data_IF_424158851319
#
_entry.id   IF_424158851319
#
_cell.length_a   1.000
_cell.length_b   1.000
_cell.length_c   1.000
_cell.angle_alpha   90.00
_cell.angle_beta   90.00
_cell.angle_gamma   90.00
#
_symmetry.space_group_name_H-M   'P 1'
#
loop_
_entity.id
_entity.type
_entity.pdbx_description
1 polymer ?
#
# COMPACT_ATOMS: atom_id res chain seq x y z
N UNK A 1 3.72 -67.05 48.25
CA UNK A 1 2.86 -66.33 47.17
C UNK A 1 2.82 -66.24 45.71
N UNK A 2 3.81 -67.10 44.87
CA UNK A 2 2.71 -68.38 43.90
C UNK A 2 2.28 -67.06 43.26
N UNK A 3 2.84 -67.01 41.58
CA UNK A 3 3.19 -67.84 40.97
C UNK A 3 4.02 -66.62 38.98
N UNK A 4 4.93 -66.77 39.19
CA UNK A 4 5.23 -67.49 37.92
C UNK A 4 4.50 -67.79 36.70
N UNK A 5 4.54 -67.52 35.85
CA UNK A 5 5.06 -67.62 34.51
C UNK A 5 4.63 -67.66 33.10
N UNK A 6 5.95 -67.54 32.21
CA UNK A 6 6.57 -67.57 30.71
C UNK A 6 5.76 -68.30 30.49
N UNK A 7 6.05 -68.26 29.00
CA UNK A 7 6.45 -69.29 27.69
C UNK A 7 5.13 -69.14 26.43
N UNK A 8 5.56 -68.95 25.45
CA UNK A 8 6.11 -69.66 23.90
C UNK A 8 4.59 -70.18 23.48
N UNK A 9 4.75 -70.61 22.36
CA UNK A 9 5.34 -70.38 21.12
C UNK A 9 4.07 -71.21 19.79
N UNK A 10 4.19 -70.51 19.19
CA UNK A 10 5.03 -71.06 17.40
C UNK A 10 3.65 -72.19 16.67
N UNK A 11 2.86 -71.29 15.05
CA UNK A 11 3.56 -72.59 14.10
C UNK A 11 1.96 -72.85 13.20
N UNK A 12 1.85 -72.52 12.26
CA UNK A 12 0.85 -73.50 10.87
C UNK A 12 -0.17 -73.62 11.07
N UNK A 13 -1.12 -73.55 10.00
CA UNK A 13 -1.05 -74.18 8.81
C UNK A 13 -1.73 -73.29 7.79
N UNK A 14 -1.14 -73.10 6.38
CA UNK A 14 -1.69 -73.18 5.16
C UNK A 14 -2.89 -73.88 4.47
N UNK A 15 -3.93 -73.02 3.44
CA UNK A 15 -4.50 -73.94 2.25
C UNK A 15 -5.40 -73.06 1.88
N UNK A 16 -5.13 -72.15 0.63
CA UNK A 16 -5.21 -72.48 -1.09
C UNK A 16 -6.27 -72.01 -1.37
N UNK A 17 -6.08 -71.06 -2.33
CA UNK A 17 -7.14 -71.29 -3.53
C UNK A 17 -8.38 -70.83 -4.29
N UNK A 18 -8.47 -69.97 -4.57
CA UNK A 18 -9.61 -69.59 -5.47
C UNK A 18 -9.61 -68.36 -6.64
N UNK A 19 -9.54 -69.09 -7.76
CA UNK A 19 -9.10 -67.95 -9.44
C UNK A 19 -10.26 -67.49 -9.19
N UNK A 20 -11.06 -65.82 -9.41
CA UNK A 20 -11.73 -65.56 -10.45
C UNK A 20 -11.59 -64.50 -11.20
N UNK A 21 -11.06 -64.09 -12.34
CA UNK A 21 -11.06 -63.48 -13.23
C UNK A 21 -12.49 -62.21 -13.33
N UNK A 22 -12.48 -61.32 -13.46
CA UNK A 22 -13.06 -60.42 -14.10
C UNK A 22 -12.65 -59.00 -13.97
N UNK A 23 -12.76 -58.62 -15.54
CA UNK A 23 -11.67 -57.44 -16.08
C UNK A 23 -12.78 -56.52 -16.26
N UNK A 24 -13.20 -55.65 -15.76
CA UNK A 24 -13.61 -54.47 -15.87
C UNK A 24 -12.79 -53.28 -15.91
N UNK A 25 -12.20 -52.89 -17.41
CA UNK A 25 -11.53 -51.67 -18.10
C UNK A 25 -12.68 -50.46 -17.68
N UNK A 26 -12.20 -49.39 -16.32
CA UNK A 26 -12.43 -48.36 -15.82
C UNK A 26 -11.37 -47.39 -16.10
N UNK A 27 -11.66 -46.78 -17.23
CA UNK A 27 -11.16 -45.14 -17.32
C UNK A 27 -11.13 -44.31 -16.49
N UNK A 28 -10.25 -44.47 -15.01
CA UNK A 28 -10.82 -42.97 -14.46
C UNK A 28 -9.88 -41.81 -14.78
N UNK A 29 -10.94 -40.79 -14.67
CA UNK A 29 -10.41 -39.75 -15.27
C UNK A 29 -9.85 -38.90 -14.17
N UNK A 30 -8.58 -38.50 -14.15
CA UNK A 30 -7.92 -38.34 -13.37
C UNK A 30 -8.66 -36.59 -13.04
N UNK A 31 -9.77 -36.13 -12.83
CA UNK A 31 -9.95 -34.74 -11.82
C UNK A 31 -9.02 -33.98 -11.74
N UNK A 32 -8.10 -33.40 -12.26
CA UNK A 32 -6.99 -32.32 -12.12
C UNK A 32 -7.90 -31.15 -11.27
N UNK A 33 -8.45 -31.35 -9.67
CA UNK A 33 -8.88 -30.51 -9.12
C UNK A 33 -8.39 -28.92 -9.75
N UNK A 34 -8.36 -28.57 -10.32
CA UNK A 34 -7.39 -26.75 -10.59
C UNK A 34 -7.76 -25.99 -9.10
N UNK A 35 -6.75 -25.73 -8.24
CA UNK A 35 -6.59 -25.45 -6.76
C UNK A 35 -6.97 -23.23 -7.47
N UNK A 36 -8.74 -23.31 -7.49
CA UNK A 36 -9.01 -22.15 -8.03
C UNK A 36 -8.22 -21.21 -6.79
N UNK A 37 -7.50 -20.50 -6.62
CA UNK A 37 -6.36 -19.50 -5.75
C UNK A 37 -7.36 -18.86 -4.83
N UNK A 38 -7.56 -19.16 -3.61
CA UNK A 38 -8.25 -18.13 -2.98
C UNK A 38 -7.50 -17.32 -2.94
N UNK A 39 -7.97 -15.57 -3.10
CA UNK A 39 -7.13 -14.60 -2.85
C UNK A 39 -6.53 -14.57 -1.71
N UNK A 40 -5.30 -14.69 -1.64
CA UNK A 40 -4.57 -14.17 -0.07
C UNK A 40 -5.42 -13.13 0.38
N UNK A 41 -5.45 -13.56 1.39
CA UNK A 41 -6.09 -11.88 2.43
C UNK A 41 -4.60 -11.41 2.90
N UNK A 42 -4.38 -10.44 2.24
CA UNK A 42 -3.59 -9.31 2.84
C UNK A 42 -3.95 -9.64 4.38
N UNK A 43 -2.95 -9.70 5.41
CA UNK A 43 -3.09 -9.52 6.74
C UNK A 43 -3.68 -8.03 7.19
N UNK A 44 -4.79 -7.60 7.61
CA UNK A 44 -4.99 -6.45 8.46
C UNK A 44 -4.32 -6.41 9.17
N UNK A 45 -3.42 -6.57 9.48
CA UNK A 45 -2.17 -6.39 10.71
C UNK A 45 -1.19 -6.42 10.24
N UNK A 46 -0.42 -5.86 10.51
CA UNK A 46 1.09 -5.68 10.04
C UNK A 46 2.39 -5.09 11.50
N UNK A 47 3.52 -5.70 11.37
CA UNK A 47 4.05 -5.13 11.95
C UNK A 47 5.12 -3.56 12.10
N UNK A 48 5.15 -2.82 13.16
CA UNK A 48 6.07 -2.11 12.72
C UNK A 48 6.78 -1.62 13.91
N UNK A 49 7.92 -0.92 14.40
CA UNK A 49 8.97 -0.73 15.28
C UNK A 49 8.51 -0.42 16.84
N UNK A 50 7.23 -0.26 16.69
CA UNK A 50 6.35 0.33 17.92
C UNK A 50 5.77 -1.09 18.44
N UNK A 51 5.19 -1.56 17.36
CA UNK A 51 4.23 -3.54 17.81
C UNK A 51 3.49 -3.76 16.74
N UNK A 52 2.39 -3.34 16.44
CA UNK A 52 1.61 -3.61 15.17
C UNK A 52 0.20 -2.73 14.74
N UNK A 53 0.51 -2.41 13.59
CA UNK A 53 -0.22 -1.20 13.03
C UNK A 53 -1.87 -2.32 12.27
N UNK A 54 -2.93 -1.88 12.34
CA UNK A 54 -3.82 -2.24 11.91
C UNK A 54 -4.34 -1.04 10.87
N UNK A 55 -4.92 -2.06 9.77
CA UNK A 55 -6.05 -1.38 8.52
C UNK A 55 -7.51 -2.31 8.76
N UNK A 56 -8.29 -1.42 8.50
CA UNK A 56 -9.79 -1.66 8.24
C UNK A 56 -10.49 -0.90 7.21
N UNK A 57 -10.69 -1.81 6.53
CA UNK A 57 -11.73 -1.36 5.21
C UNK A 57 -13.72 -2.11 5.93
N UNK A 58 -14.36 -1.13 5.06
CA UNK A 58 -15.77 -1.97 5.43
C UNK A 58 -16.24 -3.20 5.44
N UNK A 59 -15.22 -3.54 4.23
CA UNK A 59 -15.51 -5.21 3.90
C UNK A 59 -14.39 -6.13 5.05
N UNK A 60 -13.89 -6.03 5.30
CA UNK A 60 -12.73 -6.83 6.83
C UNK A 60 -11.73 -7.10 5.28
N UNK A 61 -11.27 -6.66 4.21
CA UNK A 61 -10.37 -7.34 3.67
C UNK A 61 -9.80 -6.21 2.80
N UNK A 62 -8.15 -6.04 2.08
CA UNK A 62 -8.50 -5.04 1.20
C UNK A 62 -8.60 -5.97 -0.22
N UNK A 63 -9.76 -5.20 -0.62
CA UNK A 63 -9.81 -5.42 -2.16
C UNK A 63 -8.66 -4.65 -3.43
N UNK A 64 -7.74 -6.43 -3.54
CA UNK A 64 -6.73 -5.98 -4.44
C UNK A 64 -7.33 -6.45 -6.10
N UNK A 65 -8.87 -6.21 -6.18
CA UNK A 65 -9.46 -6.34 -7.69
C UNK A 65 -9.55 -4.63 -7.87
N UNK A 66 -9.36 -3.92 -7.03
CA UNK A 66 -9.14 -2.07 -7.13
C UNK A 66 -8.10 -1.79 -8.09
N UNK A 67 -8.45 -0.92 -9.62
CA UNK A 67 -7.73 -0.28 -10.30
C UNK A 67 -6.76 0.45 -9.54
N UNK A 68 -6.39 0.54 -7.97
CA UNK A 68 -5.54 1.01 -6.92
C UNK A 68 -4.17 -0.06 -7.26
N UNK A 69 -4.43 -1.34 -7.39
CA UNK A 69 -3.48 -2.11 -7.65
C UNK A 69 -3.28 -2.67 -9.32
N UNK A 70 -3.72 -1.94 -10.18
CA UNK A 70 -3.43 -2.40 -11.48
C UNK A 70 -2.44 -1.36 -12.25
N UNK A 71 -1.86 -1.60 -13.15
CA UNK A 71 -0.84 -0.46 -14.05
C UNK A 71 -2.20 -0.01 -15.03
N UNK A 72 -2.10 1.37 -14.52
CA UNK A 72 -2.66 2.11 -15.76
C UNK A 72 -1.96 2.75 -16.55
N UNK A 73 -0.42 2.93 -16.17
CA UNK A 73 0.48 3.60 -17.04
C UNK A 73 1.34 2.39 -17.98
N UNK A 74 1.94 2.74 -18.33
CA UNK A 74 3.17 2.53 -19.64
C UNK A 74 4.45 1.71 -19.06
N UNK A 75 4.66 2.40 -17.56
CA UNK A 75 6.09 1.54 -16.89
C UNK A 75 5.60 0.74 -15.72
N UNK A 76 4.85 0.01 -15.42
CA UNK A 76 4.26 -1.39 -14.45
C UNK A 76 4.21 -1.02 -13.15
N UNK A 77 3.67 0.22 -13.02
CA UNK A 77 3.78 0.68 -11.95
C UNK A 77 1.90 0.91 -11.35
N UNK A 78 1.55 0.06 -10.48
CA UNK A 78 0.17 0.69 -9.61
C UNK A 78 0.16 1.54 -8.56
N UNK A 79 -0.96 1.95 -7.66
CA UNK A 79 -0.08 2.79 -6.73
C UNK A 79 -0.25 2.08 -5.42
N UNK A 80 -0.37 0.59 -5.70
CA UNK A 80 0.35 -0.44 -4.83
C UNK A 80 1.70 -0.80 -4.59
N UNK A 81 2.27 -0.38 -6.29
CA UNK A 81 3.95 0.25 -6.40
C UNK A 81 4.74 0.93 -5.11
N UNK A 82 3.99 1.59 -4.45
CA UNK A 82 4.24 2.63 -3.12
C UNK A 82 3.72 2.45 -2.07
N UNK A 83 2.12 2.13 -2.42
CA UNK A 83 1.06 2.42 -1.29
C UNK A 83 0.60 1.42 -0.73
N UNK A 84 2.18 0.39 -0.22
CA UNK A 84 2.14 -0.68 0.11
C UNK A 84 1.42 -1.08 2.00
N UNK A 85 0.37 -1.68 2.19
CA UNK A 85 -0.09 -1.65 3.47
C UNK A 85 1.08 -1.97 4.68
N UNK A 86 2.09 -2.69 4.26
CA UNK A 86 2.89 -3.46 5.14
C UNK A 86 4.06 -1.90 5.71
N UNK A 87 4.21 -0.87 4.62
CA UNK A 87 4.48 0.14 5.07
C UNK A 87 3.77 1.40 5.37
N UNK A 88 2.49 0.88 5.73
CA UNK A 88 1.62 1.92 6.19
C UNK A 88 0.81 2.89 5.15
N UNK A 89 0.98 2.09 3.82
CA UNK A 89 0.14 2.74 2.66
C UNK A 89 0.93 3.91 2.47
N UNK A 90 2.09 3.92 2.75
CA UNK A 90 3.58 4.53 2.08
C UNK A 90 5.07 3.88 1.59
N UNK A 91 5.83 4.04 1.69
CA UNK A 91 7.19 3.75 1.22
C UNK A 91 7.90 3.44 2.57
N UNK A 92 8.58 2.21 2.58
CA UNK A 92 9.42 2.24 3.74
C UNK A 92 11.02 1.68 2.61
N UNK A 93 12.37 2.53 3.46
CA UNK A 93 13.30 2.00 2.59
C UNK A 93 14.15 0.51 2.87
N UNK A 94 13.73 -0.01 3.73
CA UNK A 94 13.63 -1.44 4.40
C UNK A 94 12.72 -2.15 3.17
N UNK A 95 11.69 -2.26 2.91
CA UNK A 95 11.21 -3.01 2.17
C UNK A 95 11.18 -2.57 0.25
N UNK A 96 11.95 -1.20 0.04
CA UNK A 96 12.57 -0.86 -0.96
C UNK A 96 13.59 -2.00 -1.43
N UNK A 97 14.83 -1.99 -0.24
CA UNK A 97 15.84 -3.16 -0.05
C UNK A 97 15.65 -4.02 -0.53
N UNK A 98 14.12 -4.56 0.09
CA UNK A 98 13.82 -5.77 -0.03
C UNK A 98 13.36 -6.46 -1.57
N UNK A 99 12.64 -5.48 -1.81
CA UNK A 99 12.46 -5.64 -3.15
C UNK A 99 13.53 -5.26 -4.13
N UNK A 100 14.67 -4.44 -4.27
CA UNK A 100 15.43 -4.43 -4.81
C UNK A 100 16.40 -5.73 -4.83
N UNK A 101 16.96 -6.37 -3.90
CA UNK A 101 17.49 -7.79 -3.98
C UNK A 101 16.64 -8.47 -4.48
N UNK A 102 15.22 -8.68 -4.34
CA UNK A 102 15.05 -10.23 -5.11
C UNK A 102 14.61 -9.48 -6.32
N UNK A 103 14.56 -8.82 -6.53
CA UNK A 103 14.37 -8.08 -8.14
C UNK A 103 15.07 -7.77 -9.10
N UNK A 104 16.26 -7.45 -8.63
CA UNK A 104 17.63 -7.08 -9.22
C UNK A 104 17.51 -5.75 -9.64
N UNK A 105 16.49 -4.40 -8.79
CA UNK A 105 16.24 -3.53 -9.00
C UNK A 105 15.13 -3.26 -10.02
N UNK A 106 14.48 -4.37 -10.57
CA UNK A 106 14.00 -4.65 -11.86
C UNK A 106 12.14 -4.13 -11.55
N UNK A 107 11.71 -4.45 -10.22
CA UNK A 107 10.60 -4.62 -9.39
C UNK A 107 10.10 -3.04 -9.86
N UNK A 108 8.54 -2.77 -10.21
CA UNK A 108 7.95 -2.05 -10.64
C UNK A 108 8.77 -0.10 -9.94
N UNK A 109 8.61 -0.13 -8.97
CA UNK A 109 9.13 1.15 -8.21
C UNK A 109 10.09 1.62 -8.85
N UNK A 110 11.17 0.50 -9.28
CA UNK A 110 12.67 0.86 -9.92
C UNK A 110 12.45 1.59 -10.87
N UNK A 111 11.84 3.01 -11.92
CA UNK A 111 11.63 3.70 -12.64
C UNK A 111 12.33 5.14 -12.79
N UNK A 112 13.13 5.35 -13.77
CA UNK A 112 14.21 5.92 -14.19
C UNK A 112 13.17 7.86 -13.94
N UNK A 113 11.51 7.59 -14.17
CA UNK A 113 10.45 8.81 -14.17
C UNK A 113 11.10 9.44 -12.82
N UNK A 114 10.63 9.30 -11.51
CA UNK A 114 10.74 9.58 -10.14
C UNK A 114 11.35 8.70 -8.90
N UNK A 115 11.49 7.36 -9.38
CA UNK A 115 11.88 6.24 -8.49
C UNK A 115 13.80 6.38 -8.22
N UNK A 116 14.51 7.05 -9.56
CA UNK A 116 15.95 7.36 -9.76
C UNK A 116 16.15 8.74 -9.29
N UNK A 117 17.12 8.75 -9.01
CA UNK A 117 18.18 10.45 -8.22
C UNK A 117 17.92 11.65 -9.89
N UNK A 118 17.95 11.07 -10.96
CA UNK A 118 17.68 11.53 -12.22
C UNK A 118 17.22 10.82 -13.09
N UNK A 119 15.82 11.19 -13.92
CA UNK A 119 15.41 10.49 -15.05
C UNK A 119 16.06 10.32 -16.22
N UNK A 120 17.59 10.41 -16.37
CA UNK A 120 18.89 9.95 -16.97
C UNK A 120 19.54 9.07 -16.58
N UNK A 121 19.16 8.28 -15.06
CA UNK A 121 20.10 8.16 -14.63
C UNK A 121 20.28 6.40 -15.38
N UNK A 122 21.96 6.34 -15.61
CA UNK A 122 22.22 4.63 -16.50
C UNK A 122 21.28 3.64 -15.09
N UNK A 123 20.79 2.75 -15.41
CA UNK A 123 19.87 1.52 -14.97
C UNK A 123 19.96 0.35 -15.91
N UNK A 124 21.23 0.25 -16.95
CA UNK A 124 21.71 -0.50 -17.42
C UNK A 124 22.27 -1.78 -16.83
N UNK A 125 22.86 -1.90 -15.28
CA UNK A 125 23.55 -2.83 -14.63
C UNK A 125 23.02 -2.68 -13.23
N UNK A 126 23.09 -4.12 -12.76
CA UNK A 126 22.70 -3.65 -11.52
C UNK A 126 23.42 -3.01 -10.86
N UNK A 127 24.77 -2.44 -11.11
CA UNK A 127 25.46 -1.63 -9.84
C UNK A 127 25.24 -0.31 -10.55
N UNK A 128 24.89 0.00 -11.63
CA UNK A 128 24.12 1.32 -11.85
C UNK A 128 22.48 1.48 -11.10
N UNK A 129 21.84 0.13 -11.46
CA UNK A 129 20.59 0.42 -10.69
C UNK A 129 20.78 0.95 -9.56
N UNK A 130 21.83 0.42 -8.98
CA UNK A 130 22.01 0.76 -7.37
C UNK A 130 22.12 2.12 -7.12
N UNK A 131 23.39 2.58 -8.15
CA UNK A 131 23.77 4.02 -8.16
C UNK A 131 22.25 4.85 -8.11
N UNK A 132 21.67 4.54 -9.36
CA UNK A 132 20.53 5.30 -9.94
C UNK A 132 18.70 5.32 -9.07
N UNK A 133 19.05 4.86 -8.01
CA UNK A 133 17.98 4.19 -7.15
C UNK A 133 18.08 4.26 -5.49
N UNK A 134 19.85 5.32 -5.47
CA UNK A 134 20.17 5.25 -3.71
C UNK A 134 19.13 6.23 -3.00
N UNK A 135 18.48 7.45 -3.26
CA UNK A 135 17.79 7.61 -2.73
C UNK A 135 16.71 6.85 -2.35
N UNK A 136 16.42 6.41 -3.38
CA UNK A 136 15.04 5.49 -3.02
C UNK A 136 15.44 4.18 -2.07
N UNK A 137 16.44 3.95 -2.05
CA UNK A 137 17.07 2.17 -1.25
C UNK A 137 17.24 3.13 0.46
N UNK A 138 17.88 4.13 0.13
CA UNK A 138 18.46 4.56 1.23
C UNK A 138 17.28 5.21 2.56
N UNK A 139 16.55 6.16 1.41
CA UNK A 139 16.00 6.84 2.61
C UNK A 139 14.17 7.01 1.99
N UNK A 140 13.81 5.53 1.06
CA UNK A 140 12.63 5.48 0.84
C UNK A 140 11.45 6.83 -0.01
N UNK A 141 12.36 7.67 -0.30
CA UNK A 141 12.15 8.52 -1.24
C UNK A 141 11.79 8.62 -2.52
N UNK A 142 10.96 9.33 -3.21
CA UNK A 142 11.01 9.75 -4.82
C UNK A 142 11.65 10.87 -5.20
N UNK A 143 11.78 11.12 -6.58
CA UNK A 143 12.42 12.24 -6.42
C UNK A 143 10.92 13.16 -7.78
N UNK A 144 10.74 14.52 -6.99
CA UNK A 144 9.50 15.17 -7.87
C UNK A 144 10.72 16.37 -8.58
N UNK A 145 10.11 16.14 -9.77
CA UNK A 145 10.51 17.24 -10.70
C UNK A 145 9.41 18.58 -10.60
N UNK A 146 9.96 19.72 -10.05
CA UNK A 146 8.94 21.25 -10.16
C UNK A 146 9.87 22.15 -10.68
N UNK A 147 9.45 22.99 -11.78
CA UNK A 147 10.25 24.38 -12.43
C UNK A 147 10.24 25.17 -11.51
N UNK A 148 11.23 25.94 -11.23
CA UNK A 148 11.04 27.03 -10.33
C UNK A 148 9.72 27.94 -10.78
N UNK A 149 8.99 28.77 -9.94
CA UNK A 149 7.84 29.71 -10.25
C UNK A 149 7.89 30.47 -11.08
N UNK A 150 7.12 30.63 -12.37
CA UNK A 150 7.26 31.92 -12.78
C UNK A 150 7.33 33.30 -12.78
N UNK A 151 6.35 33.51 -11.49
CA UNK A 151 6.66 34.79 -10.18
C UNK A 151 7.30 34.52 -9.04
N UNK A 152 8.31 33.77 -9.45
CA UNK A 152 9.14 33.52 -8.11
C UNK A 152 9.73 34.66 -7.30
N UNK A 153 9.71 35.04 -6.28
CA UNK A 153 10.42 36.43 -5.62
C UNK A 153 11.94 36.20 -5.48
N UNK A 154 12.41 34.89 -6.05
CA UNK A 154 13.59 34.32 -6.20
C UNK A 154 14.43 33.46 -6.97
N UNK A 155 15.45 33.59 -7.34
CA UNK A 155 15.82 32.87 -8.82
C UNK A 155 17.17 31.80 -8.33
N UNK A 156 17.65 30.43 -9.17
CA UNK A 156 18.81 30.15 -8.64
C UNK A 156 19.79 30.77 -9.40
N UNK A 157 20.49 30.54 -8.49
CA UNK A 157 21.90 31.38 -9.38
C UNK A 157 23.26 29.99 -9.51
N UNK A 158 22.99 29.29 -8.49
CA UNK A 158 23.88 27.93 -8.82
C UNK A 158 23.34 26.73 -8.71
N UNK A 159 23.70 25.45 -9.28
CA UNK A 159 23.63 24.41 -8.95
C UNK A 159 24.57 23.29 -8.32
N UNK A 160 24.79 22.82 -7.38
CA UNK A 160 25.78 21.81 -7.01
C UNK A 160 24.30 20.41 -6.70
N UNK A 161 24.43 19.62 -7.83
CA UNK A 161 23.39 18.70 -7.54
C UNK A 161 24.31 17.14 -8.33
N UNK A 162 24.61 16.96 -7.08
CA UNK A 162 25.62 15.10 -7.34
C UNK A 162 25.04 14.25 -8.36
N UNK A 163 23.62 14.43 -8.79
CA UNK A 163 23.30 13.53 -9.81
C UNK A 163 23.12 14.54 -11.16
N UNK A 164 23.49 15.91 -11.02
CA UNK A 164 23.81 16.44 -12.37
C UNK A 164 22.06 16.65 -13.33
N UNK A 165 21.28 16.58 -12.40
CA UNK A 165 20.12 17.17 -13.69
C UNK A 165 19.06 17.77 -13.34
N UNK A 166 19.34 18.71 -12.05
CA UNK A 166 18.34 19.62 -11.36
C UNK A 166 19.02 21.41 -11.91
N UNK A 167 18.11 21.76 -12.67
CA UNK A 167 18.08 23.23 -13.27
C UNK A 167 16.60 24.08 -12.62
N UNK A 168 17.05 25.47 -13.21
CA UNK A 168 15.51 25.92 -13.09
C UNK A 168 14.30 25.95 -13.53
N UNK A 169 14.62 24.69 -14.75
CA UNK A 169 13.48 24.17 -15.72
C UNK A 169 12.74 23.04 -14.74
N UNK A 170 13.40 22.39 -13.84
CA UNK A 170 13.45 21.55 -12.99
C UNK A 170 14.18 20.86 -11.73
N UNK A 171 13.86 21.40 -10.83
CA UNK A 171 14.52 21.27 -9.11
C UNK A 171 14.37 19.68 -8.81
N UNK A 172 15.37 19.03 -8.28
CA UNK A 172 14.89 17.88 -7.73
C UNK A 172 15.25 17.70 -6.47
N UNK A 173 13.97 17.52 -6.29
CA UNK A 173 13.19 17.69 -4.73
C UNK A 173 12.94 16.30 -4.04
N UNK A 174 13.25 15.85 -2.97
CA UNK A 174 13.48 14.30 -2.71
C UNK A 174 12.07 14.03 -1.88
N UNK A 175 11.01 13.39 -1.65
CA UNK A 175 10.05 13.36 -0.69
C UNK A 175 9.44 12.13 -1.05
N UNK A 176 8.89 11.31 0.44
CA UNK A 176 8.52 9.86 0.89
C UNK A 176 7.09 10.33 -0.01
N UNK A 177 6.54 9.02 -0.71
CA UNK A 177 5.19 9.09 -0.87
C UNK A 177 4.15 9.54 0.30
N UNK A 178 2.72 9.83 0.39
CA UNK A 178 2.08 10.75 1.60
C UNK A 178 1.50 9.07 1.37
N UNK A 179 0.96 8.59 3.08
CA UNK A 179 0.32 7.50 2.71
C UNK A 179 -1.24 7.83 2.19
N UNK A 180 -1.59 6.94 1.87
CA UNK A 180 -3.05 6.33 0.88
C UNK A 180 -3.93 5.94 2.05
N UNK A 181 -4.18 6.59 3.15
CA UNK A 181 -5.19 5.65 4.07
C UNK A 181 -5.38 6.96 5.15
N UNK A 182 -6.41 7.03 5.60
CA UNK A 182 -7.22 8.11 6.48
C UNK A 182 -7.29 9.62 5.74
N UNK A 183 -7.45 8.94 4.77
CA UNK A 183 -7.69 10.28 4.14
C UNK A 183 -9.23 11.24 4.11
N UNK A 184 -10.19 10.62 4.32
CA UNK A 184 -11.35 11.17 4.44
C UNK A 184 -11.49 12.03 5.36
N UNK A 185 -10.69 12.43 6.20
CA UNK A 185 -10.47 13.63 7.38
C UNK A 185 -9.33 14.97 6.63
N UNK A 186 -9.03 14.17 5.88
CA UNK A 186 -8.00 15.60 4.68
C UNK A 186 -8.94 16.65 4.52
N UNK A 187 -8.41 17.85 5.29
CA UNK A 187 -8.41 19.39 4.88
C UNK A 187 -7.95 20.08 3.70
N UNK A 188 -7.15 19.34 2.94
CA UNK A 188 -6.29 19.94 1.70
C UNK A 188 -5.71 18.41 1.27
N UNK A 189 -5.76 18.12 0.07
CA UNK A 189 -5.02 17.39 -0.41
C UNK A 189 -3.38 17.35 -0.89
N UNK A 190 -2.82 16.40 -0.69
CA UNK A 190 -1.26 16.66 -0.26
C UNK A 190 -0.64 17.94 0.23
N UNK A 191 0.79 17.76 0.83
CA UNK A 191 1.44 18.17 1.80
C UNK A 191 1.06 20.29 1.86
N UNK A 192 1.24 20.64 0.59
CA UNK A 192 1.13 21.64 0.09
C UNK A 192 -0.64 22.34 -0.60
N UNK A 193 -1.19 21.27 -0.24
CA UNK A 193 -3.00 21.61 -0.66
C UNK A 193 -2.78 21.73 -2.07
N UNK A 194 -2.01 21.37 -2.94
CA UNK A 194 -1.73 22.05 -4.17
C UNK A 194 -3.05 21.20 -4.91
N UNK A 195 -3.24 19.95 -5.14
CA UNK A 195 -4.35 19.08 -5.12
C UNK A 195 -5.86 19.68 -4.55
N UNK A 196 -5.90 20.36 -4.10
CA UNK A 196 -7.29 21.02 -3.57
C UNK A 196 -8.08 22.09 -4.11
N UNK A 197 -8.91 21.62 -5.25
CA UNK A 197 -9.66 22.17 -6.29
C UNK A 197 -10.50 22.60 -5.71
N UNK A 198 -11.39 22.80 -4.24
CA UNK A 198 -12.62 23.29 -3.68
C UNK A 198 -11.99 24.46 -2.08
N UNK A 199 -12.11 25.48 -2.05
CA UNK A 199 -11.84 25.27 -0.64
C UNK A 199 -12.78 25.24 0.36
N UNK A 200 -12.03 24.57 1.39
CA UNK A 200 -12.97 23.98 2.55
C UNK A 200 -13.58 25.76 3.47
N UNK A 201 -14.80 25.32 2.90
CA UNK A 201 -15.87 26.57 3.80
C UNK A 201 -16.38 25.97 4.88
N UNK A 202 -15.65 27.09 5.85
CA UNK A 202 -16.68 27.06 7.09
C UNK A 202 -18.24 27.71 6.51
N UNK A 203 -18.97 26.88 7.24
CA UNK A 203 -19.21 25.69 8.31
C UNK A 203 -18.86 24.53 7.33
N UNK A 204 -17.82 23.32 7.26
CA UNK A 204 -18.23 22.26 6.29
C UNK A 204 -18.79 22.00 7.73
N UNK A 205 -20.12 21.54 6.94
CA UNK A 205 -21.28 20.95 7.41
C UNK A 205 -21.13 19.60 8.21
N UNK A 206 -20.52 19.79 9.32
CA UNK A 206 -20.04 18.94 10.43
C UNK A 206 -18.93 17.83 9.98
N UNK A 207 -18.30 17.72 8.62
CA UNK A 207 -17.94 16.81 7.89
C UNK A 207 -18.80 15.50 7.44
N UNK A 208 -20.23 16.22 6.92
CA UNK A 208 -21.14 15.70 6.49
C UNK A 208 -20.78 15.06 4.64
N UNK A 209 -20.47 16.26 4.15
CA UNK A 209 -19.68 16.26 3.03
C UNK A 209 -18.83 16.23 2.42
N UNK A 210 -18.49 15.03 1.44
CA UNK A 210 -16.93 14.69 1.19
C UNK A 210 -16.46 15.09 -0.49
N UNK A 211 -17.62 15.71 -0.93
CA UNK A 211 -17.52 15.80 -2.57
C UNK A 211 -16.46 16.83 -2.81
N UNK A 212 -15.97 17.86 -2.17
CA UNK A 212 -14.84 18.39 -2.12
C UNK A 212 -13.54 17.61 -1.63
N UNK A 213 -13.28 16.90 -1.24
CA UNK A 213 -12.28 15.99 -0.60
C UNK A 213 -12.44 14.92 -1.52
N UNK A 214 -13.43 14.53 -2.19
CA UNK A 214 -13.29 13.26 -3.37
C UNK A 214 -13.00 13.64 -4.96
N UNK A 215 -13.39 15.02 -5.23
CA UNK A 215 -12.95 15.60 -6.52
C UNK A 215 -11.48 15.79 -6.46
N UNK A 216 -11.00 16.18 -4.81
CA UNK A 216 -9.36 16.74 -4.81
C UNK A 216 -8.40 15.46 -4.98
N UNK A 217 -8.93 14.38 -4.33
CA UNK A 217 -8.44 13.01 -4.36
C UNK A 217 -8.39 12.70 -5.87
N UNK A 218 -9.85 13.13 -6.29
CA UNK A 218 -9.52 11.98 -7.75
C UNK A 218 -8.60 12.92 -9.09
N UNK A 219 -8.44 14.33 -8.46
CA UNK A 219 -7.76 14.99 -9.55
C UNK A 219 -5.87 14.52 -9.01
N UNK A 220 -5.93 14.09 -7.73
CA UNK A 220 -4.71 13.49 -7.14
C UNK A 220 -4.06 12.65 -7.89
N UNK A 221 -5.25 11.39 -8.12
CA UNK A 221 -4.69 10.23 -8.84
C UNK A 221 -4.97 10.50 -10.13
N UNK A 222 -5.41 11.03 -10.90
CA UNK A 222 -5.52 11.70 -11.98
C UNK A 222 -3.64 11.84 -12.47
N UNK A 223 -2.95 13.01 -11.57
CA UNK A 223 -1.76 13.13 -11.83
C UNK A 223 -0.90 12.16 -11.55
N UNK A 224 -1.01 11.55 -10.54
CA UNK A 224 -0.05 10.67 -9.76
C UNK A 224 -0.13 8.98 -11.44
N UNK A 225 -1.65 9.14 -12.11
CA UNK A 225 -1.11 7.83 -13.15
C UNK A 225 -1.25 8.55 -14.47
N UNK A 226 -1.28 9.78 -14.77
CA UNK A 226 -0.60 10.35 -15.75
C UNK A 226 1.43 10.34 -15.39
N UNK A 227 1.63 10.99 -14.24
CA UNK A 227 3.26 11.61 -14.06
C UNK A 227 3.99 10.18 -13.43
N UNK A 228 3.57 9.17 -11.95
CA UNK A 228 4.45 7.97 -11.83
C UNK A 228 4.01 7.09 -12.38
N UNK A 229 2.91 6.83 -13.04
CA UNK A 229 2.68 5.05 -13.78
C UNK A 229 2.95 5.77 -15.12
N UNK A 230 3.10 7.00 -15.71
CA UNK A 230 3.16 6.99 -17.17
C UNK A 230 2.20 6.84 -18.07
N UNK A 231 1.18 7.31 -17.93
CA UNK A 231 -0.18 6.74 -18.74
C UNK A 231 -0.04 7.72 -19.54
N UNK A 232 -0.19 6.87 -21.04
CA UNK A 232 -0.40 8.23 -22.11
C UNK A 232 -2.12 8.89 -22.14
N UNK A 233 -2.87 8.65 -21.62
CA UNK A 233 -3.92 9.05 -21.41
C UNK A 233 -4.91 9.26 -20.04
N UNK A 234 -5.74 10.15 -19.85
CA UNK A 234 -6.21 9.97 -18.49
C UNK A 234 -7.07 9.00 -18.37
N UNK A 235 -7.14 8.32 -17.26
CA UNK A 235 -8.36 7.21 -17.48
C UNK A 235 -9.51 7.90 -17.23
N UNK A 236 -10.79 7.05 -17.22
CA UNK A 236 -11.77 7.28 -17.25
C UNK A 236 -12.30 7.48 -15.60
N UNK A 237 -13.44 8.52 -15.33
CA UNK A 237 -13.64 9.13 -14.28
C UNK A 237 -14.30 7.69 -13.39
N UNK A 238 -14.99 7.11 -14.22
CA UNK A 238 -15.02 5.89 -13.20
C UNK A 238 -13.92 4.64 -12.51
N UNK A 239 -13.01 4.87 -13.28
CA UNK A 239 -11.71 4.20 -12.52
C UNK A 239 -11.26 4.65 -11.46
N UNK A 240 -11.18 6.51 -12.04
CA UNK A 240 -10.79 7.52 -10.49
C UNK A 240 -11.47 7.21 -9.81
N UNK A 241 -13.19 7.34 -9.39
CA UNK A 241 -14.17 7.46 -8.34
C UNK A 241 -13.72 5.97 -7.60
N UNK A 242 -13.56 4.40 -8.56
CA UNK A 242 -13.41 3.59 -7.74
C UNK A 242 -11.78 3.69 -6.97
N UNK A 243 -10.95 3.91 -7.45
CA UNK A 243 -9.55 4.39 -6.92
C UNK A 243 -9.92 5.35 -5.36
N UNK A 244 -10.37 6.68 -5.49
CA UNK A 244 -11.04 7.55 -4.57
C UNK A 244 -11.71 6.68 -3.64
N UNK A 245 -12.66 5.86 -3.79
CA UNK A 245 -13.58 4.95 -3.01
C UNK A 245 -12.77 3.97 -1.98
N UNK A 246 -11.37 3.29 -2.99
CA UNK A 246 -11.20 2.50 -1.92
C UNK A 246 -10.23 3.20 -1.12
N UNK A 247 -8.83 4.38 -1.36
CA UNK A 247 -8.33 4.85 0.03
C UNK A 247 -9.47 5.92 0.48
N UNK A 248 -10.56 6.37 0.35
CA UNK A 248 -11.61 6.86 1.53
C UNK A 248 -11.99 6.02 2.17
N UNK A 249 -11.55 4.52 1.74
CA UNK A 249 -12.25 3.43 3.02
C UNK A 249 -11.17 3.04 3.57
N UNK A 250 -9.92 2.80 3.58
CA UNK A 250 -8.99 2.61 4.55
C UNK A 250 -8.43 3.23 5.86
N UNK A 251 -8.88 2.70 6.83
CA UNK A 251 -8.26 3.32 8.14
C UNK A 251 -7.08 2.34 8.52
N UNK A 252 -5.94 3.02 9.03
CA UNK A 252 -4.92 2.64 9.40
C UNK A 252 -4.48 3.27 10.82
N UNK A 253 -4.41 2.87 12.18
CA UNK A 253 -3.79 3.04 13.23
C UNK A 253 -3.01 1.94 13.84
N UNK A 254 -2.43 2.45 15.06
CA UNK A 254 -1.67 1.52 15.91
C UNK A 254 -2.64 0.80 16.65
N UNK A 255 -2.56 -0.29 16.40
CA UNK A 255 -2.77 -1.50 17.27
C UNK A 255 -2.91 -2.48 18.52
N UNK A 256 -1.87 -2.04 18.39
CA UNK A 256 -0.83 -2.86 19.65
C UNK A 256 0.38 -2.07 19.70
N UNK A 257 0.51 -2.21 20.74
CA UNK A 257 2.28 -1.44 21.36
C UNK A 257 3.21 -2.21 22.05
N UNK A 258 4.30 -2.92 21.77
CA UNK A 258 5.01 -4.22 22.56
C UNK A 258 5.18 -4.17 23.65
N UNK A 259 4.97 -2.94 24.03
CA UNK A 259 5.04 -2.86 25.64
C UNK A 259 3.67 -2.46 26.56
N UNK A 260 3.08 -1.99 25.83
CA UNK A 260 1.61 -1.74 26.59
C UNK A 260 0.36 -2.58 26.39
N UNK A 261 0.59 -3.62 25.48
CA UNK A 261 -0.18 -4.06 24.39
C UNK A 261 -1.05 -3.94 23.36
N UNK A 262 -2.48 -4.13 23.79
CA UNK A 262 -3.67 -4.17 23.07
C UNK A 262 -3.69 -2.80 23.26
N UNK A 263 -3.80 -1.94 22.37
CA UNK A 263 -4.30 -0.27 22.73
C UNK A 263 -5.67 0.05 22.70
N UNK A 264 -6.51 -1.34 22.61
CA UNK A 264 -8.25 -0.92 22.50
C UNK A 264 -8.73 -2.12 23.38
N UNK A 265 -7.63 -2.27 24.17
CA UNK A 265 -8.17 -3.04 25.89
C UNK A 265 -8.48 -2.37 27.08
N UNK A 266 -9.20 -2.44 28.25
CA UNK A 266 -9.14 -1.80 29.92
C UNK A 266 -9.79 -0.76 29.10
N UNK A 267 -10.73 -0.29 28.40
CA UNK A 267 -11.43 1.18 27.37
C UNK A 267 -10.37 2.30 27.11
N UNK A 268 -9.35 1.51 26.75
CA UNK A 268 -8.82 2.13 25.84
C UNK A 268 -9.27 2.37 24.32
N UNK A 269 -8.81 3.33 23.84
CA UNK A 269 -9.86 3.42 22.12
C UNK A 269 -8.62 4.27 20.70
N UNK A 270 -7.81 2.81 20.49
CA UNK A 270 -6.85 2.76 19.98
C UNK A 270 -7.08 1.61 19.00
N UNK A 271 -6.35 1.84 18.07
CA UNK A 271 -6.76 0.74 16.69
C UNK A 271 -7.54 1.54 15.80
N UNK A 272 -7.89 0.69 14.74
CA UNK A 272 -8.05 1.41 13.46
C UNK A 272 -9.67 1.21 13.22
N UNK A 273 -10.33 -0.05 13.63
CA UNK A 273 -11.76 0.17 13.68
C UNK A 273 -12.59 1.35 14.94
N UNK A 274 -11.92 1.41 15.78
CA UNK A 274 -12.21 2.59 16.43
C UNK A 274 -12.06 3.71 16.04
N UNK A 275 -11.12 4.45 15.12
CA UNK A 275 -10.76 5.36 14.47
C UNK A 275 -11.78 5.41 13.30
N UNK A 276 -12.34 4.46 12.72
CA UNK A 276 -12.81 4.16 11.52
C UNK A 276 -14.44 5.02 12.31
N UNK A 277 -14.85 4.98 13.14
CA UNK A 277 -15.92 5.18 13.46
C UNK A 277 -15.67 6.63 13.87
N UNK A 278 -14.56 7.47 14.34
CA UNK A 278 -14.59 8.53 15.01
C UNK A 278 -15.65 9.72 13.96
N UNK A 279 -16.12 10.60 14.48
CA UNK A 279 -17.05 11.36 13.62
C UNK A 279 -15.56 12.55 13.78
N UNK A 280 -15.76 13.36 12.77
CA UNK A 280 -15.18 14.39 12.30
C UNK A 280 -15.59 15.41 11.26
N UNK A 281 -15.31 16.76 11.84
CA UNK A 281 -15.36 18.05 11.04
C UNK A 281 -14.68 18.77 11.60
N UNK A 282 -14.05 19.93 10.19
CA UNK A 282 -13.02 20.83 10.92
C UNK A 282 -13.43 21.67 11.80
N UNK A 283 -12.44 22.65 12.68
CA UNK A 283 -12.87 22.59 13.70
C UNK A 283 -13.20 21.93 15.21
N UNK A 284 -13.54 20.63 14.91
CA UNK A 284 -13.63 19.73 16.08
C UNK A 284 -11.88 20.06 17.25
N UNK A 285 -11.01 20.68 16.74
CA UNK A 285 -10.38 20.62 17.77
C UNK A 285 -9.94 22.25 18.51
N UNK A 286 -11.08 23.29 17.63
CA UNK A 286 -10.98 24.85 17.59
C UNK A 286 -11.01 25.74 19.05
N UNK A 287 -9.97 25.32 19.90
CA UNK A 287 -10.01 25.70 21.08
C UNK A 287 -10.29 27.27 21.50
N UNK A 288 -10.76 28.26 20.15
CA UNK A 288 -11.57 29.51 20.45
C UNK A 288 -13.03 29.26 20.17
N UNK A 289 -13.81 28.24 20.06
CA UNK A 289 -15.12 27.89 20.09
C UNK A 289 -15.93 27.78 18.70
N UNK A 290 -15.24 27.33 17.88
CA UNK A 290 -15.57 27.55 16.56
C UNK A 290 -15.98 25.93 16.28
N UNK A 291 -16.43 24.72 17.40
CA UNK A 291 -16.43 23.48 17.02
C UNK A 291 -18.14 23.83 16.78
N UNK A 292 -18.51 23.44 16.09
CA UNK A 292 -20.00 23.24 15.26
C UNK A 292 -20.65 22.28 16.22
N UNK A 293 -20.51 21.65 17.07
CA UNK A 293 -20.90 20.99 17.88
C UNK A 293 -21.47 21.24 19.32
N UNK A 294 -21.16 22.52 19.48
CA UNK A 294 -21.11 22.75 20.76
C UNK A 294 -21.92 24.44 20.65
N UNK A 295 -22.91 24.09 19.58
CA UNK A 295 -24.05 25.28 19.49
C UNK A 295 -25.39 24.07 19.52
#
# INVERSE_FOLDING_TARGET
>A
MTHRDTIRSSTCLKIAAGIGLALLSGAGAIHAQTSGGQPKREPLVTPDPSGWLQTTTPRGSIDTGSPFFRSLGSNGRSCNSCHQQQDGWSVSAADVHRRFDASRGTDPIFRPVDGANSPLADVSTLAARAAAYSMLLDHGVIRVGLPVPAQAEFTLTAVDDPYHYASAKELSLFRRPLPATNLIWDTAVMWDGRETFAPFKPPMDAGNDREDTRDSLASQALHAILGHEQAASAPGELTLREIVDFESHLFTAQYADSLAGRLNDDDAMGGAEILARQAFWVGINDALGDDPTLE
#
